data_IF_065331618857
#
_entry.id   IF_065331618857
#
_cell.length_a   1.000
_cell.length_b   1.000
_cell.length_c   1.000
_cell.angle_alpha   90.00
_cell.angle_beta   90.00
_cell.angle_gamma   90.00
#
_symmetry.space_group_name_H-M   'P 1'
#
loop_
_entity.id
_entity.type
_entity.pdbx_description
1 polymer ?
#
# COMPACT_ATOMS: atom_id res chain seq x y z
N UNK A 1 -21.77 25.15 16.06
CA UNK A 1 -20.50 24.65 15.21
C UNK A 1 -19.41 24.07 15.88
N UNK A 2 -18.84 24.69 17.24
CA UNK A 2 -18.24 24.71 17.67
C UNK A 2 -18.22 23.37 18.63
N UNK A 3 -19.85 22.55 18.97
CA UNK A 3 -19.21 21.42 20.09
C UNK A 3 -19.31 20.39 18.75
N UNK A 4 -19.78 20.73 17.69
CA UNK A 4 -19.19 19.07 16.75
C UNK A 4 -18.03 19.54 16.54
N UNK A 5 -16.98 20.92 16.39
CA UNK A 5 -15.45 20.67 16.34
C UNK A 5 -14.25 20.19 17.66
N UNK A 6 -15.43 20.41 18.60
CA UNK A 6 -14.83 19.81 20.00
C UNK A 6 -14.98 18.69 19.93
N UNK A 7 -16.20 17.76 19.61
CA UNK A 7 -16.30 16.23 19.56
C UNK A 7 -15.58 16.06 18.62
N UNK A 8 -15.35 16.45 17.64
CA UNK A 8 -13.69 16.03 16.52
C UNK A 8 -12.39 16.30 17.06
N UNK A 9 -11.89 16.97 17.97
CA UNK A 9 -10.80 17.14 18.75
C UNK A 9 -10.75 16.03 19.24
N UNK A 10 -12.04 15.59 19.89
CA UNK A 10 -12.22 14.68 21.19
C UNK A 10 -11.56 13.29 20.79
N UNK A 11 -12.34 13.05 19.35
CA UNK A 11 -12.25 11.48 18.67
C UNK A 11 -10.71 11.49 18.04
N UNK A 12 -9.99 12.55 17.25
CA UNK A 12 -8.65 12.34 16.80
C UNK A 12 -7.90 12.32 17.49
N UNK A 13 -8.23 13.01 19.11
CA UNK A 13 -6.58 12.50 20.49
C UNK A 13 -6.86 11.19 20.50
N UNK A 14 -8.02 10.59 20.90
CA UNK A 14 -8.34 9.39 21.05
C UNK A 14 -8.09 8.18 20.47
N UNK A 15 -7.92 8.73 18.95
CA UNK A 15 -7.44 8.16 17.97
C UNK A 15 -5.69 7.45 17.54
N UNK A 16 -5.55 8.72 17.82
CA UNK A 16 -3.81 9.21 18.26
C UNK A 16 -3.46 8.30 19.51
N UNK A 17 -3.91 8.38 20.74
CA UNK A 17 -3.70 7.60 21.49
C UNK A 17 -3.57 6.18 21.33
N UNK A 18 -4.98 5.99 20.72
CA UNK A 18 -4.92 4.57 20.23
C UNK A 18 -3.88 4.07 18.84
N UNK A 19 -3.57 4.36 18.39
CA UNK A 19 -2.57 4.74 17.66
C UNK A 19 -1.28 4.15 18.13
N UNK A 20 -0.76 5.21 19.41
CA UNK A 20 0.29 5.04 19.92
C UNK A 20 0.70 3.82 20.53
N UNK A 21 -0.56 3.11 20.90
CA UNK A 21 -0.82 1.38 21.39
C UNK A 21 -0.73 0.30 19.89
N UNK A 22 -0.49 0.88 18.78
CA UNK A 22 -0.45 -0.10 17.72
C UNK A 22 0.30 -1.28 17.30
N UNK A 23 1.44 -1.09 18.26
CA UNK A 23 2.42 -2.41 18.47
C UNK A 23 1.56 -3.41 19.02
N UNK A 24 0.61 -3.66 19.87
CA UNK A 24 0.08 -4.08 20.27
C UNK A 24 -1.83 -4.30 20.07
N UNK A 25 -2.20 -3.27 19.34
CA UNK A 25 -3.21 -3.34 18.86
C UNK A 25 -3.84 -4.05 17.41
N UNK A 26 -2.88 -3.66 16.89
CA UNK A 26 -2.67 -4.41 15.34
C UNK A 26 -2.55 -5.64 15.33
N UNK A 27 -1.71 -6.88 15.52
CA UNK A 27 -1.73 -7.85 16.04
C UNK A 27 -2.75 -8.06 16.64
N UNK A 28 -3.65 -8.33 17.51
CA UNK A 28 -5.06 -8.59 18.29
C UNK A 28 -5.73 -8.22 17.60
N UNK A 29 -6.23 -7.29 16.62
CA UNK A 29 -7.44 -6.97 15.74
C UNK A 29 -7.03 -7.82 14.50
N UNK A 30 -5.91 -8.17 14.09
CA UNK A 30 -5.41 -9.03 13.06
C UNK A 30 -5.34 -10.56 13.51
N UNK A 31 -5.28 -10.99 14.62
CA UNK A 31 -5.94 -12.41 15.48
C UNK A 31 -7.41 -12.22 15.31
N UNK A 32 -8.16 -11.52 16.12
CA UNK A 32 -10.16 -11.41 16.26
C UNK A 32 -10.05 -11.52 14.33
N UNK A 33 -9.68 -11.36 13.98
CA UNK A 33 -10.02 -11.50 12.28
C UNK A 33 -9.61 -12.40 11.82
N UNK A 34 -8.58 -12.88 12.01
CA UNK A 34 -7.96 -14.71 11.56
C UNK A 34 -8.84 -15.28 12.26
N UNK A 35 -9.29 -15.19 13.59
CA UNK A 35 -10.30 -16.28 14.19
C UNK A 35 -11.53 -15.77 13.74
N UNK A 36 -12.09 -14.61 13.67
CA UNK A 36 -12.97 -15.00 12.72
C UNK A 36 -13.37 -15.65 11.29
N UNK A 37 -12.71 -15.49 10.27
CA UNK A 37 -12.42 -16.32 9.53
C UNK A 37 -12.57 -17.35 10.04
N UNK A 38 -11.58 -18.02 10.91
CA UNK A 38 -11.66 -19.56 10.91
C UNK A 38 -12.71 -20.09 11.09
N UNK A 39 -13.34 -19.66 12.24
CA UNK A 39 -14.69 -19.89 12.80
C UNK A 39 -16.25 -19.70 11.48
N UNK A 40 -16.04 -18.65 10.78
CA UNK A 40 -16.57 -18.74 9.59
C UNK A 40 -16.38 -20.45 8.61
N UNK A 41 -15.61 -20.17 8.42
CA UNK A 41 -14.52 -21.94 7.86
C UNK A 41 -15.17 -22.98 8.15
N UNK A 42 -15.45 -23.02 9.68
CA UNK A 42 -16.06 -24.11 10.13
C UNK A 42 -17.36 -24.40 10.39
N UNK A 43 -17.80 -23.21 10.72
CA UNK A 43 -19.19 -23.40 10.76
C UNK A 43 -20.73 -22.91 9.75
N UNK A 44 -19.74 -22.27 8.78
CA UNK A 44 -20.42 -21.69 7.78
C UNK A 44 -22.16 -21.36 7.85
N UNK A 45 -22.14 -20.52 9.06
CA UNK A 45 -23.01 -19.63 9.18
C UNK A 45 -23.04 -18.18 9.26
N UNK A 46 -23.99 -17.38 8.84
CA UNK A 46 -24.46 -16.09 8.55
C UNK A 46 -24.30 -15.31 9.50
N UNK A 47 -24.02 -15.60 10.69
CA UNK A 47 -23.46 -14.84 11.85
C UNK A 47 -22.45 -14.57 12.06
N UNK A 48 -21.43 -15.90 11.72
CA UNK A 48 -20.16 -15.78 11.91
C UNK A 48 -19.64 -15.11 10.92
N UNK A 49 -20.03 -15.29 9.30
CA UNK A 49 -19.72 -14.10 8.17
C UNK A 49 -19.72 -12.85 8.59
N UNK A 50 -21.02 -12.33 9.12
CA UNK A 50 -20.81 -10.84 9.32
C UNK A 50 -19.64 -10.77 10.62
N UNK A 51 -19.67 -11.44 11.57
CA UNK A 51 -18.45 -11.29 12.28
C UNK A 51 -16.98 -11.23 11.78
N UNK A 52 -16.91 -11.93 11.02
CA UNK A 52 -15.77 -11.80 10.19
C UNK A 52 -15.68 -10.67 9.25
N UNK A 53 -16.62 -10.23 8.72
CA UNK A 53 -16.55 -9.34 7.64
C UNK A 53 -16.61 -7.63 8.84
N UNK A 54 -17.39 -7.68 9.32
CA UNK A 54 -17.38 -6.55 10.73
C UNK A 54 -15.57 -6.89 11.45
N UNK A 55 -15.03 -7.72 11.80
CA UNK A 55 -13.58 -7.42 12.19
C UNK A 55 -12.57 -7.18 10.77
N UNK A 56 -13.05 -7.49 9.97
CA UNK A 56 -12.08 -7.19 8.99
C UNK A 56 -12.56 -6.17 8.59
N UNK A 57 -13.45 -5.18 8.17
CA UNK A 57 -13.77 -3.66 7.92
C UNK A 57 -13.36 -2.89 9.52
N UNK A 58 -13.16 -3.44 10.50
CA UNK A 58 -12.98 -2.77 11.65
C UNK A 58 -11.04 -2.41 11.46
N UNK A 59 -10.56 -3.87 11.01
CA UNK A 59 -8.89 -4.16 10.95
C UNK A 59 -8.34 -2.89 9.93
N UNK A 60 -8.93 -3.55 8.94
CA UNK A 60 -8.94 -2.20 7.71
C UNK A 60 -9.05 -0.55 8.36
N UNK A 61 -10.25 -0.40 8.51
CA UNK A 61 -10.36 0.87 8.96
C UNK A 61 -9.38 1.52 10.15
N UNK A 62 -9.09 0.66 10.95
CA UNK A 62 -7.41 0.81 12.05
C UNK A 62 -6.70 1.29 11.37
N UNK A 63 -6.27 -0.04 10.20
CA UNK A 63 -5.07 0.16 9.81
C UNK A 63 -4.55 0.97 8.55
N UNK A 64 -5.69 1.17 7.96
CA UNK A 64 -5.81 2.85 6.65
C UNK A 64 -5.64 4.18 7.73
N UNK A 65 -6.75 4.08 8.58
CA UNK A 65 -6.55 5.68 9.37
C UNK A 65 -5.43 5.83 10.04
N UNK A 66 -5.06 5.06 10.33
CA UNK A 66 -3.72 4.70 10.91
C UNK A 66 -2.40 5.00 10.06
N UNK A 67 -2.53 4.15 8.61
CA UNK A 67 -1.35 4.21 7.90
C UNK A 67 -1.20 5.40 7.13
N UNK A 68 -2.46 5.95 6.98
CA UNK A 68 -3.10 7.27 6.13
C UNK A 68 -2.53 8.42 6.69
N UNK A 69 -3.61 8.58 7.99
CA UNK A 69 -3.52 9.96 8.42
C UNK A 69 -2.12 9.89 9.06
N UNK A 70 -1.92 9.16 10.10
CA UNK A 70 -0.54 9.07 11.13
C UNK A 70 0.52 9.10 10.48
N UNK A 71 0.75 8.33 9.45
CA UNK A 71 2.30 8.38 8.45
C UNK A 71 2.23 9.58 8.02
N UNK A 72 1.46 10.08 7.57
CA UNK A 72 0.66 11.33 6.76
C UNK A 72 1.66 12.55 7.44
N UNK A 73 0.69 12.68 9.11
CA UNK A 73 1.27 13.47 9.85
C UNK A 73 3.03 14.05 10.15
N UNK A 74 3.36 12.39 10.46
CA UNK A 74 4.59 12.25 10.87
C UNK A 74 5.76 12.62 9.58
N UNK A 75 5.27 12.28 8.78
CA UNK A 75 5.98 12.43 7.51
C UNK A 75 5.59 13.90 7.11
N UNK A 76 5.50 15.21 7.45
CA UNK A 76 5.03 16.46 7.20
C UNK A 76 4.37 16.60 6.20
N UNK A 77 3.69 15.44 5.64
CA UNK A 77 2.75 15.64 4.31
C UNK A 77 0.97 16.08 4.39
N UNK A 78 0.74 16.33 4.96
CA UNK A 78 -0.51 17.31 5.92
C UNK A 78 -0.24 17.76 6.94
N UNK A 79 -0.41 19.28 6.36
CA UNK A 79 -0.60 20.49 7.35
C UNK A 79 -1.59 20.11 8.44
N UNK A 80 -1.30 20.55 9.49
CA UNK A 80 -1.97 20.09 10.88
C UNK A 80 -3.42 20.45 10.72
N UNK A 81 -3.68 21.61 10.11
CA UNK A 81 -5.07 22.17 9.46
C UNK A 81 -6.15 21.37 8.85
N UNK A 82 -5.59 20.72 8.15
CA UNK A 82 -6.52 19.88 7.12
C UNK A 82 -6.48 18.30 6.93
N UNK A 83 -6.02 17.72 9.04
CA UNK A 83 -6.07 16.56 9.37
C UNK A 83 -7.93 16.28 9.65
N UNK A 84 -8.45 17.40 10.42
CA UNK A 84 -9.88 17.16 10.61
C UNK A 84 -10.52 16.58 9.91
N UNK A 85 -10.29 17.06 8.44
CA UNK A 85 -10.78 16.91 7.08
C UNK A 85 -10.91 15.67 6.38
N UNK A 86 -9.90 15.35 6.44
CA UNK A 86 -9.21 13.93 5.99
C UNK A 86 -9.90 13.20 7.01
N UNK A 87 -9.73 12.99 8.32
CA UNK A 87 -10.29 12.00 9.56
C UNK A 87 -11.80 12.13 9.35
N UNK A 88 -12.97 13.36 8.94
CA UNK A 88 -14.04 13.17 8.71
C UNK A 88 -14.42 12.70 7.57
N UNK A 89 -13.85 12.52 6.38
CA UNK A 89 -14.01 12.17 5.05
C UNK A 89 -13.38 10.74 5.01
N UNK A 90 -12.64 10.04 6.16
CA UNK A 90 -12.47 8.37 6.35
C UNK A 90 -13.67 8.04 7.38
N UNK A 91 -14.08 8.77 8.00
CA UNK A 91 -15.15 8.05 9.45
C UNK A 91 -16.38 8.55 7.98
N UNK A 92 -16.89 9.17 7.17
CA UNK A 92 -17.90 9.12 6.64
C UNK A 92 -17.90 7.94 5.71
N UNK A 93 -16.65 7.79 4.88
CA UNK A 93 -16.53 6.60 3.97
C UNK A 93 -16.77 5.20 4.97
N UNK A 94 -16.03 5.33 6.49
CA UNK A 94 -16.41 4.27 7.34
C UNK A 94 -17.64 3.57 7.02
N UNK A 95 -18.16 4.82 7.70
CA UNK A 95 -19.55 4.97 8.27
C UNK A 95 -20.69 4.48 6.98
N UNK A 96 -20.71 4.92 6.39
CA UNK A 96 -21.07 4.56 4.86
C UNK A 96 -21.26 3.04 4.49
N UNK A 97 -19.64 2.20 4.34
CA UNK A 97 -19.25 1.22 4.21
C UNK A 97 -20.20 0.43 5.20
N UNK A 98 -19.96 0.47 6.76
CA UNK A 98 -21.18 0.02 8.02
C UNK A 98 -22.50 0.10 7.38
N UNK A 99 -22.54 1.12 7.28
CA UNK A 99 -24.34 1.30 7.05
C UNK A 99 -24.80 0.17 5.75
N UNK A 100 -23.97 -0.54 4.98
CA UNK A 100 -24.48 -0.76 3.78
C UNK A 100 -24.05 -2.59 3.66
N UNK A 101 -23.23 -2.84 5.13
CA UNK A 101 -23.40 -3.82 5.66
C UNK A 101 -24.22 -4.60 6.90
N UNK A 102 -24.78 -3.06 7.47
CA UNK A 102 -25.93 -3.53 8.37
C UNK A 102 -26.81 -3.63 7.82
N UNK A 103 -27.30 -2.84 6.45
CA UNK A 103 -28.55 -3.16 5.72
C UNK A 103 -28.35 -4.59 5.11
N UNK A 104 -27.18 -4.75 4.46
CA UNK A 104 -27.18 -6.17 4.29
C UNK A 104 -27.38 -7.08 5.22
N UNK A 105 -27.12 -6.99 6.93
CA UNK A 105 -27.24 -7.82 7.79
C UNK A 105 -28.49 -7.82 8.22
N UNK A 106 -29.32 -6.80 8.48
CA UNK A 106 -30.55 -6.74 8.79
C UNK A 106 -31.48 -7.63 7.42
N UNK A 107 -31.37 -7.59 6.32
CA UNK A 107 -31.60 -8.11 5.33
C UNK A 107 -31.72 -9.41 5.21
N UNK A 108 -30.57 -10.27 5.50
CA UNK A 108 -30.59 -11.65 5.91
C UNK A 108 -31.21 -11.92 6.74
N UNK A 109 -31.21 -11.35 7.98
CA UNK A 109 -32.21 -11.27 9.15
C UNK A 109 -33.98 -11.33 8.79
N UNK A 110 -34.31 -11.10 7.09
CA UNK A 110 -35.90 -11.44 6.66
C UNK A 110 -36.35 -9.70 7.50
N UNK A 111 -35.37 -8.93 7.86
CA UNK A 111 -35.82 -7.26 8.13
C UNK A 111 -36.60 -7.07 7.53
N UNK A 112 -35.34 -6.64 6.53
CA UNK A 112 -35.50 -5.72 5.21
C UNK A 112 -36.20 -6.20 3.84
N UNK A 113 -36.58 -5.99 2.76
CA UNK A 113 -36.80 -6.26 1.92
C UNK A 113 -36.05 -6.82 0.98
N UNK A 114 -36.51 -7.79 -0.02
CA UNK A 114 -35.32 -8.79 -0.26
C UNK A 114 -34.57 -7.80 -1.47
N UNK A 115 -33.23 -8.32 -2.07
CA UNK A 115 -32.31 -7.96 -2.52
C UNK A 115 -32.57 -8.00 -4.23
N UNK A 116 -32.69 -7.15 -5.40
CA UNK A 116 -32.46 -7.79 -6.59
C UNK A 116 -31.50 -8.93 -6.80
N UNK A 117 -31.72 -9.93 -7.44
CA UNK A 117 -31.38 -10.98 -7.94
C UNK A 117 -30.07 -10.91 -7.85
N UNK A 118 -29.26 -9.45 -8.89
CA UNK A 118 -28.00 -9.15 -8.94
C UNK A 118 -27.43 -8.91 -7.74
N UNK A 119 -27.91 -8.73 -7.12
CA UNK A 119 -27.31 -8.48 -5.47
C UNK A 119 -26.89 -9.32 -4.99
N UNK A 120 -27.90 -10.71 -4.84
CA UNK A 120 -27.44 -11.59 -4.23
C UNK A 120 -26.67 -12.46 -4.90
N UNK A 121 -26.43 -12.33 -6.01
CA UNK A 121 -25.44 -12.97 -6.85
C UNK A 121 -24.13 -12.16 -6.68
N UNK A 122 -24.02 -10.90 -6.30
CA UNK A 122 -22.70 -10.47 -5.82
C UNK A 122 -22.41 -10.65 -4.55
N UNK A 123 -23.64 -10.78 -3.53
CA UNK A 123 -23.19 -11.28 -1.98
C UNK A 123 -22.53 -12.57 -2.05
N UNK A 124 -23.06 -13.79 -2.90
CA UNK A 124 -22.62 -14.71 -2.76
C UNK A 124 -21.09 -14.98 -3.29
N UNK A 125 -21.04 -14.40 -4.62
CA UNK A 125 -19.82 -14.13 -4.84
C UNK A 125 -18.57 -13.17 -4.19
N UNK A 126 -18.97 -12.14 -3.53
CA UNK A 126 -17.83 -11.76 -2.20
C UNK A 126 -17.64 -12.72 -0.84
N UNK A 127 -19.25 -13.62 -0.61
CA UNK A 127 -18.43 -14.05 0.15
C UNK A 127 -17.42 -15.06 0.27
N UNK A 128 -16.88 -15.78 -1.09
CA UNK A 128 -16.04 -16.96 -1.45
C UNK A 128 -14.75 -16.12 -1.84
N UNK A 129 -14.81 -14.73 -2.76
CA UNK A 129 -13.51 -14.22 -2.67
C UNK A 129 -12.99 -12.84 -1.59
N UNK A 130 -13.61 -12.66 -0.41
CA UNK A 130 -13.76 -11.75 0.71
C UNK A 130 -12.70 -12.09 1.16
N UNK A 131 -12.60 -13.79 1.67
CA UNK A 131 -11.20 -13.57 2.70
C UNK A 131 -10.02 -13.92 1.83
N UNK A 132 -9.96 -13.48 0.76
CA UNK A 132 -8.52 -13.95 -0.27
C UNK A 132 -8.19 -12.46 -0.24
N UNK A 133 -9.45 -11.40 -0.73
CA UNK A 133 -8.82 -9.88 -0.68
C UNK A 133 -8.77 -9.38 0.28
N UNK A 134 -9.23 -9.95 1.60
CA UNK A 134 -9.01 -9.39 2.55
C UNK A 134 -7.63 -9.42 3.15
N UNK A 135 -7.31 -10.67 3.12
CA UNK A 135 -5.43 -11.17 3.01
C UNK A 135 -4.69 -10.51 2.36
N UNK A 136 -5.52 -10.49 0.71
CA UNK A 136 -4.10 -9.99 -0.36
C UNK A 136 -3.98 -8.27 -0.04
N UNK A 137 -5.06 -7.10 0.14
CA UNK A 137 -4.75 -5.84 1.03
C UNK A 137 -3.72 -5.90 2.36
N UNK A 138 -4.09 -6.91 3.29
CA UNK A 138 -3.66 -6.91 4.59
C UNK A 138 -1.74 -7.27 4.70
N UNK A 139 -1.56 -8.03 3.50
CA UNK A 139 0.07 -8.67 3.09
C UNK A 139 0.87 -8.02 3.01
N UNK A 140 0.80 -6.73 2.02
CA UNK A 140 1.79 -6.05 1.42
C UNK A 140 2.06 -5.13 2.59
N UNK A 141 1.05 -4.45 3.45
CA UNK A 141 1.19 -3.42 4.64
C UNK A 141 2.24 -4.39 5.96
N UNK A 142 1.85 -5.54 6.25
CA UNK A 142 2.22 -6.52 7.27
C UNK A 142 4.07 -6.79 6.93
N UNK A 143 3.75 -7.20 5.72
CA UNK A 143 5.08 -7.68 4.97
C UNK A 143 6.32 -6.28 5.12
N UNK A 144 5.94 -5.48 4.35
CA UNK A 144 6.50 -4.31 3.73
C UNK A 144 6.76 -3.27 5.43
N UNK A 145 5.58 -3.36 6.55
CA UNK A 145 6.24 -2.90 7.38
C UNK A 145 7.01 -3.73 8.50
N UNK A 146 7.20 -4.48 8.83
CA UNK A 146 7.70 -5.94 9.46
C UNK A 146 9.04 -6.18 8.88
N UNK A 147 9.22 -6.69 7.98
CA UNK A 147 10.15 -7.45 7.46
C UNK A 147 11.31 -6.34 7.09
N UNK A 148 10.64 -5.13 5.96
CA UNK A 148 11.50 -4.31 4.95
C UNK A 148 11.57 -2.57 4.87
N UNK A 149 11.04 -1.85 6.05
CA UNK A 149 10.25 -1.06 6.66
C UNK A 149 11.19 0.33 5.91
N UNK A 150 13.11 0.50 5.83
CA UNK A 150 13.20 1.28 5.17
C UNK A 150 13.47 1.04 3.57
N UNK A 151 13.45 0.01 2.88
CA UNK A 151 12.91 -0.94 1.44
C UNK A 151 11.44 -0.20 1.23
N UNK A 152 10.44 -0.45 1.78
CA UNK A 152 9.19 -0.27 1.88
C UNK A 152 9.10 1.10 1.80
N UNK A 153 9.40 2.14 2.64
CA UNK A 153 9.25 3.78 2.69
C UNK A 153 9.76 3.95 1.59
N UNK A 154 10.88 3.71 0.84
CA UNK A 154 11.80 4.39 -0.20
C UNK A 154 11.06 3.65 -1.50
N UNK A 155 10.41 2.62 -1.86
CA UNK A 155 9.95 2.37 -2.83
C UNK A 155 8.36 3.22 -2.80
N UNK A 156 7.04 2.99 -1.40
CA UNK A 156 6.11 3.58 -1.36
C UNK A 156 6.13 5.24 -2.30
N UNK A 157 7.49 6.16 -1.72
CA UNK A 157 7.62 7.34 -2.55
C UNK A 157 8.15 7.94 -3.38
N UNK A 158 8.68 6.38 -4.38
CA UNK A 158 9.15 6.59 -5.86
C UNK A 158 8.17 6.03 -6.71
N UNK A 159 7.17 5.51 -6.24
CA UNK A 159 5.85 4.54 -6.97
C UNK A 159 4.32 4.92 -6.62
N UNK A 160 3.67 5.19 -7.25
CA UNK A 160 2.25 5.33 -6.72
C UNK A 160 2.12 3.95 -6.14
N UNK A 161 2.38 3.10 -5.55
CA UNK A 161 2.62 1.73 -5.20
C UNK A 161 0.64 1.40 -4.82
N UNK A 162 0.11 1.86 -3.93
CA UNK A 162 -0.99 1.53 -3.29
C UNK A 162 -1.87 2.01 -4.77
N UNK A 163 -2.15 3.03 -5.66
CA UNK A 163 -2.67 3.26 -6.96
C UNK A 163 -2.82 1.84 -7.44
N UNK A 164 -1.28 1.79 -7.68
CA UNK A 164 -1.55 0.25 -8.89
C UNK A 164 -1.67 -0.76 -8.12
N UNK A 165 -1.69 -1.13 -6.93
CA UNK A 165 -1.93 -2.15 -5.96
C UNK A 165 -3.58 -2.69 -6.04
N UNK A 166 -4.13 -1.89 -5.51
CA UNK A 166 -5.71 -1.65 -5.42
C UNK A 166 -6.48 -2.00 -6.77
N UNK A 167 -5.33 -1.03 -7.79
CA UNK A 167 -6.40 -1.10 -9.51
C UNK A 167 -5.79 -2.36 -9.70
N UNK A 168 -4.56 -3.20 -9.50
CA UNK A 168 -4.36 -4.48 -9.98
C UNK A 168 -5.13 -5.27 -9.35
N UNK A 169 -5.77 -5.51 -8.03
CA UNK A 169 -6.56 -6.43 -7.11
C UNK A 169 -7.77 -6.17 -7.82
N UNK A 170 -8.50 -4.77 -8.38
CA UNK A 170 -9.70 -4.54 -8.59
C UNK A 170 -9.94 -5.60 -10.34
N UNK A 171 -8.53 -5.38 -11.07
CA UNK A 171 -8.70 -6.06 -12.30
C UNK A 171 -8.79 -7.46 -11.98
N UNK A 172 -8.25 -8.31 -10.77
CA UNK A 172 -8.19 -9.61 -11.01
C UNK A 172 -9.65 -10.03 -10.30
N UNK A 173 -10.44 -8.82 -9.68
CA UNK A 173 -11.81 -9.13 -9.46
C UNK A 173 -12.65 -9.55 -10.64
N UNK A 174 -12.20 -8.49 -10.69
CA UNK A 174 -13.37 -8.15 -12.20
C UNK A 174 -13.05 -9.14 -13.16
N UNK A 175 -11.91 -9.83 -13.17
CA UNK A 175 -11.78 -11.08 -14.00
C UNK A 175 -12.36 -12.81 -13.50
N UNK A 176 -12.07 -12.61 -11.99
CA UNK A 176 -12.22 -13.93 -11.36
C UNK A 176 -13.83 -14.40 -11.84
N UNK A 177 -14.72 -13.88 -12.45
CA UNK A 177 -15.99 -14.59 -12.89
C UNK A 177 -16.30 -15.17 -13.79
N UNK A 178 -15.00 -14.87 -14.89
CA UNK A 178 -14.98 -15.41 -16.21
C UNK A 178 -14.30 -17.06 -15.53
N UNK A 179 -13.11 -16.20 -14.72
CA UNK A 179 -12.02 -17.73 -14.91
C UNK A 179 -12.63 -18.65 -14.31
N UNK A 180 -13.31 -18.23 -13.05
CA UNK A 180 -14.00 -19.48 -12.62
C UNK A 180 -15.50 -20.23 -12.85
N UNK A 181 -16.60 -19.17 -14.02
CA UNK A 181 -17.34 -19.59 -14.31
C UNK A 181 -17.23 -19.79 -16.35
N UNK A 182 -16.74 -20.53 -17.01
CA UNK A 182 -16.23 -20.08 -17.93
C UNK A 182 -17.43 -20.12 -18.76
N UNK A 183 -18.84 -20.67 -18.45
CA UNK A 183 -20.04 -20.80 -19.17
C UNK A 183 -20.20 -19.11 -19.42
N UNK A 184 -19.97 -18.37 -18.26
CA UNK A 184 -20.14 -16.55 -18.02
C UNK A 184 -19.52 -15.79 -19.22
N UNK A 185 -18.94 -16.83 -20.19
CA UNK A 185 -17.47 -16.06 -21.35
C UNK A 185 -18.76 -16.01 -22.58
N UNK A 186 -19.95 -16.53 -22.66
CA UNK A 186 -20.70 -16.49 -23.95
C UNK A 186 -21.79 -15.29 -23.62
N UNK A 187 -22.35 -15.13 -22.62
CA UNK A 187 -23.10 -13.55 -22.42
C UNK A 187 -22.56 -12.50 -22.26
N UNK A 188 -21.31 -12.44 -21.35
CA UNK A 188 -20.98 -11.36 -21.10
C UNK A 188 -19.47 -11.29 -20.83
N UNK A 189 -18.48 -12.08 -21.47
CA UNK A 189 -17.71 -11.97 -21.35
C UNK A 189 -16.53 -11.31 -21.99
N UNK A 190 -16.61 -10.58 -23.07
CA UNK A 190 -16.35 -9.55 -23.47
C UNK A 190 -15.61 -8.31 -23.13
N UNK A 191 -17.05 -8.24 -22.21
CA UNK A 191 -17.23 -6.73 -21.62
C UNK A 191 -16.58 -6.69 -20.11
N UNK A 192 -16.84 -8.16 -19.50
CA UNK A 192 -16.27 -8.07 -18.30
C UNK A 192 -14.72 -8.39 -18.70
N UNK A 193 -14.07 -9.09 -19.18
CA UNK A 193 -12.95 -8.86 -20.04
C UNK A 193 -11.78 -7.75 -20.29
N UNK A 194 -12.38 -7.00 -21.03
CA UNK A 194 -12.25 -5.62 -21.20
C UNK A 194 -12.23 -4.61 -20.19
N UNK A 195 -13.13 -4.98 -19.42
CA UNK A 195 -13.19 -3.67 -18.29
C UNK A 195 -12.21 -4.25 -17.10
N UNK A 196 -12.00 -5.43 -16.95
CA UNK A 196 -10.89 -5.91 -16.32
C UNK A 196 -9.49 -5.42 -17.15
N UNK A 197 -9.33 -5.77 -18.14
CA UNK A 197 -8.20 -5.69 -18.63
C UNK A 197 -7.76 -4.01 -19.14
N UNK A 198 -8.84 -3.30 -19.08
CA UNK A 198 -8.53 -1.83 -18.66
C UNK A 198 -8.14 -1.22 -17.71
N UNK A 199 -8.36 -2.04 -16.38
CA UNK A 199 -8.03 -2.10 -15.16
C UNK A 199 -6.59 -2.30 -14.72
N UNK A 200 -6.12 -3.05 -15.27
CA UNK A 200 -5.17 -3.90 -15.31
C UNK A 200 -4.31 -3.12 -15.99
N UNK A 201 -4.13 -2.49 -17.23
CA UNK A 201 -3.37 -1.87 -18.28
C UNK A 201 -3.55 -0.64 -17.51
N UNK A 202 -4.17 -0.20 -17.10
CA UNK A 202 -3.87 1.21 -16.13
C UNK A 202 -3.17 1.37 -14.73
N UNK A 203 -2.92 -0.05 -14.02
CA UNK A 203 -2.69 -0.62 -12.94
C UNK A 203 -0.68 -0.72 -13.50
N UNK A 204 -0.79 -1.33 -14.11
CA UNK A 204 0.70 -1.61 -14.44
C UNK A 204 1.31 -0.08 -15.37
N UNK A 205 0.36 1.03 -15.56
CA UNK A 205 1.10 2.71 -16.21
C UNK A 205 1.62 2.80 -15.16
N UNK A 206 1.03 3.00 -13.87
CA UNK A 206 1.42 3.12 -12.52
C UNK A 206 2.47 3.01 -12.18
N UNK A 207 2.91 1.57 -12.57
CA UNK A 207 4.33 1.02 -12.03
C UNK A 207 4.70 1.57 -13.50
N UNK A 208 4.85 1.23 -13.93
CA UNK A 208 6.03 1.74 -15.29
C UNK A 208 5.85 3.30 -15.59
N UNK A 209 5.45 4.17 -15.64
CA UNK A 209 5.35 5.55 -15.76
C UNK A 209 5.46 6.33 -13.91
N UNK A 210 5.68 6.21 -13.32
CA UNK A 210 5.26 6.97 -11.74
C UNK A 210 5.70 8.64 -12.77
N UNK A 211 4.97 8.86 -13.05
CA UNK A 211 4.90 10.46 -13.31
C UNK A 211 3.85 11.21 -12.43
N UNK A 212 4.04 12.39 -12.43
CA UNK A 212 3.12 12.81 -11.86
C UNK A 212 1.46 13.41 -12.27
N UNK A 213 1.76 13.70 -13.17
CA UNK A 213 1.07 14.14 -14.55
C UNK A 213 -0.22 12.71 -15.03
N UNK A 214 1.16 11.40 -15.12
CA UNK A 214 0.19 9.90 -15.07
C UNK A 214 -0.21 9.42 -14.35
N UNK A 215 -0.05 10.17 -12.99
CA UNK A 215 -0.61 9.52 -11.72
C UNK A 215 -1.81 10.08 -11.48
N UNK A 216 -1.74 11.48 -11.56
CA UNK A 216 -2.79 12.27 -11.67
C UNK A 216 -3.76 12.02 -12.25
N UNK A 217 -3.66 11.42 -13.39
CA UNK A 217 -4.65 11.20 -15.13
C UNK A 217 -5.30 9.80 -14.89
N UNK A 218 -4.51 8.69 -14.34
CA UNK A 218 -4.60 7.36 -14.10
C UNK A 218 -5.43 6.71 -12.66
N UNK A 219 -5.65 8.27 -11.81
CA UNK A 219 -6.18 8.59 -10.56
C UNK A 219 -7.60 8.55 -10.33
N UNK A 220 -7.89 9.77 -12.07
CA UNK A 220 -8.97 10.01 -12.27
C UNK A 220 -9.95 9.41 -13.01
N UNK A 221 -9.08 8.28 -13.98
CA UNK A 221 -9.93 7.12 -14.73
C UNK A 221 -10.27 6.26 -13.87
N UNK A 222 -9.16 5.58 -13.27
CA UNK A 222 -9.57 4.87 -12.21
C UNK A 222 -11.04 4.72 -11.47
N UNK A 223 -11.18 5.68 -11.43
CA UNK A 223 -12.72 5.58 -10.19
C UNK A 223 -13.97 5.46 -11.04
N UNK A 224 -13.61 6.61 -12.62
CA UNK A 224 -14.23 6.24 -13.81
C UNK A 224 -14.73 4.93 -14.18
N UNK A 225 -13.76 4.30 -14.40
CA UNK A 225 -13.70 2.66 -15.11
C UNK A 225 -14.28 2.02 -13.78
N UNK A 226 -13.86 2.20 -12.01
CA UNK A 226 -14.41 1.59 -11.21
C UNK A 226 -15.63 1.36 -11.07
N UNK A 227 -16.58 2.82 -11.84
CA UNK A 227 -17.95 2.97 -11.64
C UNK A 227 -18.98 2.62 -12.81
N UNK A 228 -18.21 2.25 -14.38
CA UNK A 228 -18.56 2.00 -15.01
C UNK A 228 -18.85 0.02 -15.36
N UNK A 229 -17.75 -0.56 -14.13
CA UNK A 229 -17.75 -1.67 -13.59
C UNK A 229 -18.92 -2.41 -13.61
N UNK A 230 -19.53 -1.30 -12.52
CA UNK A 230 -21.47 -1.65 -12.12
C UNK A 230 -21.81 -2.36 -13.13
N UNK A 231 -22.05 -1.44 -14.74
CA UNK A 231 -22.74 -1.88 -15.31
C UNK A 231 -22.15 -2.52 -16.22
N UNK A 232 -21.23 -3.15 -16.53
CA UNK A 232 -20.59 -4.14 -17.83
C UNK A 232 -20.39 -5.70 -16.91
N UNK A 233 -19.72 -5.90 -15.10
CA UNK A 233 -19.80 -7.02 -15.02
C UNK A 233 -20.67 -7.74 -13.71
N UNK A 234 -22.14 -7.30 -13.89
CA UNK A 234 -23.16 -7.74 -13.29
C UNK A 234 -22.76 -7.68 -11.81
N UNK A 235 -22.22 -6.61 -11.41
CA UNK A 235 -22.13 -6.32 -10.07
C UNK A 235 -20.42 -7.00 -9.33
N UNK A 236 -20.07 -7.71 -10.25
CA UNK A 236 -18.49 -8.07 -9.83
C UNK A 236 -17.56 -6.76 -9.97
N UNK A 237 -17.31 -6.35 -8.97
CA UNK A 237 -17.66 -6.43 -7.89
C UNK A 237 -17.62 -5.38 -7.45
N UNK A 238 -18.64 -4.84 -6.31
CA UNK A 238 -18.49 -4.03 -5.50
C UNK A 238 -16.93 -3.50 -4.67
N UNK A 239 -16.88 -4.53 -4.20
CA UNK A 239 -15.39 -4.86 -3.76
C UNK A 239 -14.41 -4.50 -4.93
N UNK A 240 -14.41 -4.77 -6.05
CA UNK A 240 -13.52 -4.67 -7.08
C UNK A 240 -13.58 -2.79 -7.82
N UNK A 241 -14.72 -2.41 -7.48
CA UNK A 241 -14.87 -1.05 -7.89
C UNK A 241 -14.29 -0.09 -7.52
N UNK A 242 -14.76 -0.69 -5.93
CA UNK A 242 -14.20 -0.15 -4.68
C UNK A 242 -13.07 0.04 -4.31
N UNK A 243 -12.49 -1.03 -4.50
CA UNK A 243 -10.96 -1.12 -4.46
C UNK A 243 -10.24 -0.04 -6.22
N UNK A 244 -10.90 0.21 -7.02
CA UNK A 244 -10.53 0.78 -8.39
C UNK A 244 -10.88 2.32 -7.74
N UNK A 245 -11.71 2.47 -7.08
CA UNK A 245 -12.03 4.24 -6.59
C UNK A 245 -10.77 4.49 -5.17
N UNK A 246 -10.63 3.49 -4.50
CA UNK A 246 -9.81 3.84 -3.65
C UNK A 246 -8.13 3.84 -4.27
N UNK A 247 -8.24 2.72 -5.91
CA UNK A 247 -6.73 2.85 -5.96
C UNK A 247 -6.93 4.24 -6.68
N UNK A 248 -7.61 4.48 -7.49
CA UNK A 248 -7.33 5.89 -7.96
C UNK A 248 -7.51 7.16 -7.23
N UNK A 249 -8.04 7.33 -6.12
CA UNK A 249 -8.12 7.99 -5.22
C UNK A 249 -6.63 8.13 -4.80
N UNK A 250 -5.75 7.21 -4.43
CA UNK A 250 -4.61 6.46 -3.66
C UNK A 250 -3.48 7.21 -4.82
N UNK A 251 -3.98 7.12 -6.22
CA UNK A 251 -3.01 7.10 -7.36
C UNK A 251 -3.03 9.30 -7.26
N UNK A 252 -4.11 9.47 -7.35
CA UNK A 252 -4.21 10.95 -7.56
C UNK A 252 -3.61 11.44 -6.96
N UNK A 253 -3.99 11.69 -5.21
CA UNK A 253 -3.37 11.89 -4.50
C UNK A 253 -1.62 11.88 -4.20
N UNK A 254 -0.96 10.99 -4.79
CA UNK A 254 0.45 10.79 -5.06
C UNK A 254 1.36 12.24 -5.61
N UNK A 255 2.07 12.62 -4.58
CA UNK A 255 3.10 13.92 -4.91
C UNK A 255 4.79 12.85 -5.00
N UNK A 256 4.82 13.30 -6.35
CA UNK A 256 6.58 12.91 -6.22
C UNK A 256 7.51 13.89 -5.35
N UNK A 257 8.26 13.29 -4.82
CA UNK A 257 9.23 14.42 -3.91
C UNK A 257 10.21 15.38 -4.61
N UNK A 258 10.20 16.40 -4.77
CA UNK A 258 11.41 16.99 -4.78
C UNK A 258 12.54 17.21 -4.56
N UNK A 259 13.35 16.08 -6.03
CA UNK A 259 14.39 15.71 -5.75
C UNK A 259 14.94 14.13 -6.56
N UNK A 260 13.83 13.60 -6.92
CA UNK A 260 14.07 12.61 -7.56
C UNK A 260 13.68 12.43 -8.95
N UNK A 261 12.98 13.62 -9.82
CA UNK A 261 12.69 14.06 -11.15
C UNK A 261 14.59 14.46 -12.02
N UNK A 262 15.36 14.38 -11.28
CA UNK A 262 16.89 14.25 -12.00
C UNK A 262 17.29 13.21 -12.07
N UNK A 263 16.65 11.58 -11.29
CA UNK A 263 17.45 10.38 -11.50
C UNK A 263 16.74 10.33 -12.47
N UNK A 264 15.47 10.32 -13.21
CA UNK A 264 15.02 9.68 -14.00
C UNK A 264 15.46 10.24 -15.29
N UNK A 265 15.58 11.68 -15.48
CA UNK A 265 16.09 12.17 -16.28
C UNK A 265 17.60 12.25 -16.56
N UNK A 266 18.27 11.51 -15.81
CA UNK A 266 19.63 11.13 -16.48
C UNK A 266 19.94 10.00 -16.46
N UNK A 267 19.14 9.09 -16.59
CA UNK A 267 18.80 7.57 -16.85
C UNK A 267 18.44 7.22 -17.96
N UNK A 268 17.59 8.31 -18.61
CA UNK A 268 17.03 8.45 -19.95
C UNK A 268 18.20 9.14 -20.90
N UNK A 269 19.17 10.00 -20.56
CA UNK A 269 20.13 10.33 -21.94
C UNK A 269 21.20 9.06 -22.09
N UNK A 270 21.42 8.77 -22.85
CA UNK A 270 22.09 7.77 -23.37
C UNK A 270 23.67 7.89 -23.50
N UNK A 271 23.79 9.32 -23.46
CA UNK A 271 25.25 9.96 -24.04
C UNK A 271 26.41 10.42 -22.98
N UNK A 272 26.42 9.96 -21.84
CA UNK A 272 27.69 10.25 -20.73
C UNK A 272 28.30 9.42 -19.91
N UNK A 273 27.64 8.30 -19.95
CA UNK A 273 28.53 7.06 -19.27
C UNK A 273 29.55 6.54 -19.13
N UNK A 274 30.14 7.27 -20.68
CA UNK A 274 32.31 7.44 -20.89
C UNK A 274 32.84 8.38 -20.62
N UNK A 275 31.98 9.44 -20.06
CA UNK A 275 33.49 10.59 -19.43
C UNK A 275 33.73 10.86 -18.37
N UNK A 276 32.15 10.31 -17.00
CA UNK A 276 32.92 11.02 -15.65
C UNK A 276 33.76 10.17 -14.51
N UNK A 277 34.03 8.94 -14.87
CA UNK A 277 34.46 8.05 -13.94
C UNK A 277 36.05 8.03 -13.81
N UNK A 278 36.77 8.60 -14.45
CA UNK A 278 38.17 8.83 -14.80
C UNK A 278 38.90 10.18 -14.09
N UNK A 279 38.32 11.05 -13.71
CA UNK A 279 37.71 12.43 -13.00
C UNK A 279 37.85 12.41 -11.70
N UNK A 280 37.02 11.70 -11.45
CA UNK A 280 35.85 11.73 -9.81
C UNK A 280 36.52 10.81 -8.99
N UNK A 281 37.70 9.86 -9.27
CA UNK A 281 38.52 9.10 -8.86
C UNK A 281 39.69 10.11 -8.33
N UNK A 282 40.34 10.68 -9.41
CA UNK A 282 41.52 11.38 -8.90
C UNK A 282 41.22 12.40 -8.14
N UNK A 283 40.09 13.32 -8.18
CA UNK A 283 39.64 14.14 -6.89
C UNK A 283 39.12 13.55 -5.51
N UNK A 284 38.73 11.98 -5.45
CA UNK A 284 38.63 11.63 -4.24
C UNK A 284 39.39 11.07 -3.82
N UNK A 285 40.85 10.61 -4.18
CA UNK A 285 41.65 10.12 -3.83
C UNK A 285 42.65 11.26 -3.41
N UNK A 286 42.54 12.60 -4.35
CA UNK A 286 43.78 13.42 -3.77
C UNK A 286 42.71 14.31 -2.61
N UNK A 287 42.12 14.16 -2.15
CA UNK A 287 41.33 14.93 -0.88
C UNK A 287 41.12 13.88 0.45
N UNK A 288 41.29 12.10 0.14
CA UNK A 288 41.92 11.69 0.74
C UNK A 288 43.13 11.54 1.41
N UNK A 289 44.38 11.50 0.24
CA UNK A 289 45.64 11.80 0.40
C UNK A 289 46.19 13.73 1.32
N UNK A 290 45.20 14.27 1.16
CA UNK A 290 45.52 15.67 1.62
C UNK A 290 44.42 15.38 3.16
N UNK A 291 43.49 14.89 3.07
CA UNK A 291 42.84 14.71 4.74
C UNK A 291 44.22 13.60 5.42
N UNK A 292 44.69 12.71 4.89
CA UNK A 292 45.82 11.80 5.60
C UNK A 292 47.07 12.72 5.85
N UNK A 293 47.46 13.95 4.99
CA UNK A 293 48.14 14.90 5.14
C UNK A 293 47.99 15.59 6.46
N UNK A 294 46.93 15.68 6.56
CA UNK A 294 47.00 17.08 7.78
C UNK A 294 46.12 16.73 8.55
N UNK A 295 45.81 15.17 8.59
CA UNK A 295 46.15 14.36 10.27
C UNK A 295 46.69 14.07 11.38
N UNK A 296 48.11 14.43 10.75
CA UNK A 296 49.32 14.81 11.84
C UNK A 296 49.60 13.10 11.92
N UNK A 297 49.45 11.89 11.21
CA UNK A 297 49.28 10.69 11.60
C UNK A 297 50.92 9.90 11.80
N UNK A 298 52.07 10.53 12.92
CA UNK A 298 53.33 10.47 12.80
C UNK A 298 53.00 8.68 13.11
N UNK A 299 52.13 8.08 13.05
CA UNK A 299 52.07 6.88 13.88
C UNK A 299 52.26 5.42 12.25
N UNK A 300 51.81 5.74 11.21
CA UNK A 300 52.84 5.61 9.62
C UNK A 300 54.28 5.10 9.81
N UNK A 301 55.14 5.73 10.41
CA UNK A 301 56.70 5.79 10.62
C UNK A 301 56.70 4.49 11.66
N UNK A 302 55.84 4.27 12.86
CA UNK A 302 56.33 3.38 14.18
C UNK A 302 55.72 2.02 13.49
N UNK A 303 54.39 1.62 12.81
CA UNK A 303 54.09 0.43 12.14
C UNK A 303 55.49 0.09 11.31
N UNK A 304 56.04 0.87 10.24
CA UNK A 304 56.63 0.77 9.53
C UNK A 304 58.31 -0.16 10.22
N UNK A 305 58.80 0.47 11.17
CA UNK A 305 60.06 0.21 12.46
C UNK A 305 59.58 -0.87 13.00
N UNK A 306 58.36 -0.92 13.54
CA UNK A 306 57.79 -2.63 14.09
C UNK A 306 57.71 -3.85 13.10
N UNK A 307 57.45 -3.81 11.86
CA UNK A 307 57.57 -4.33 10.76
C UNK A 307 59.11 -4.69 10.38
N UNK A 308 59.67 -3.66 9.81
CA UNK A 308 61.53 -4.25 10.01
C UNK A 308 61.74 -4.66 11.01
N UNK A 309 61.86 -4.64 12.29
CA UNK A 309 62.04 -5.28 13.42
C UNK A 309 61.72 -6.98 13.57
N UNK A 310 60.17 -7.46 13.13
CA UNK A 310 59.84 -8.55 13.40
C UNK A 310 60.43 -9.23 12.05
N UNK A 311 61.17 -9.22 10.76
CA UNK A 311 61.51 -9.45 9.59
C UNK A 311 62.78 -10.54 10.11
N UNK A 312 63.48 -10.12 10.77
CA UNK A 312 64.94 -10.04 11.09
C UNK A 312 65.09 -11.48 12.20
N UNK A 313 63.86 -12.15 12.90
CA UNK A 313 64.41 -12.64 13.92
C UNK A 313 64.15 -14.52 13.17
N UNK A 314 63.81 -14.86 11.72
CA UNK A 314 63.67 -16.07 11.59
C UNK A 314 64.35 -17.08 10.70
N UNK A 315 65.81 -16.57 10.75
CA UNK A 315 67.13 -17.67 10.07
C UNK A 315 67.47 -17.66 11.27
N UNK A 316 67.56 -18.25 11.79
CA UNK A 316 68.65 -19.27 13.19
C UNK A 316 67.83 -20.64 13.81
N UNK A 317 68.13 -21.82 13.54
CA UNK A 317 67.93 -23.11 14.47
C UNK A 317 67.03 -23.75 13.71
N UNK A 318 67.86 -25.15 13.17
CA UNK A 318 67.47 -26.42 12.33
C UNK A 318 68.69 -27.37 12.56
N UNK A 319 69.65 -27.62 12.64
CA UNK A 319 70.42 -28.84 11.86
C UNK A 319 69.64 -29.95 12.60
#
# INVERSE_FOLDING_TARGET
MERVSSLMGNIGMGFLGLWNKRKLLLPLLFLVTVVSWAFYMELFTFLTFSLAVTSTVLLFTVLLLGTVVVDGIEAGFIPLEKVPRVVTGSLVAIGTVLSVLIYLALMLARVAPPLPLSFMFAILYAMEVAPLVSLAIVIPPVIGYFLCRGRWRRLRMRVPFWGAYFGFLAALLCAYPILRYPELWFYWGMKIFATSGVLLVLSLMLLAFPKEGTAKAVGLTLPLVGFISWFTCFGGMTLGSVLAILGGACAFSWVPRPGQEGFLEQESSPTEAGRGTKEDVGETVNKIVALLSDTGVETTREWSSRLMERGGESRGGGE
#
